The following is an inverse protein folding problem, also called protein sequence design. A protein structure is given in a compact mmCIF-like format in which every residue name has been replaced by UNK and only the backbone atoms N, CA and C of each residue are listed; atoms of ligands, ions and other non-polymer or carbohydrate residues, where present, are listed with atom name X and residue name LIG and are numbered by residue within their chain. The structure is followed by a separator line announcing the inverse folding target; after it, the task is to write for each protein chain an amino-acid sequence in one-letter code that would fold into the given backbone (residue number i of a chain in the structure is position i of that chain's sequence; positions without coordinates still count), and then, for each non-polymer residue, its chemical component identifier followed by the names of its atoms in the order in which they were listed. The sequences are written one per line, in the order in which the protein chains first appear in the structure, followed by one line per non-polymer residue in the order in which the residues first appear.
data_IF_989052426754
#
_entry.id   IF_989052426754
#
_cell.length_a   1.000
_cell.length_b   1.000
_cell.length_c   1.000
_cell.angle_alpha   90.00
_cell.angle_beta   90.00
_cell.angle_gamma   90.00
#
_symmetry.space_group_name_H-M   'P 1'
#
loop_
_entity.id
_entity.type
_entity.pdbx_description
1 polymer ?
#
# COMPACT_ATOMS: atom_id res chain seq x y z
N UNK A 1 -8.07 21.86 -6.15
CA UNK A 1 -8.82 21.19 -7.14
C UNK A 1 -9.00 19.73 -6.16
N UNK A 2 -10.13 19.58 -5.74
CA UNK A 2 -11.02 19.21 -4.52
C UNK A 2 -11.13 17.68 -4.11
N UNK A 3 -10.30 17.67 -2.86
CA UNK A 3 -9.65 15.87 -2.18
C UNK A 3 -11.70 15.26 -2.24
N UNK A 4 -12.05 16.20 -2.04
CA UNK A 4 -13.68 15.60 -1.82
C UNK A 4 -14.00 14.84 -3.12
N UNK A 5 -13.31 15.16 -4.46
CA UNK A 5 -13.88 14.96 -5.64
C UNK A 5 -13.18 13.07 -5.84
N UNK A 6 -12.24 13.20 -5.37
CA UNK A 6 -11.46 11.89 -5.45
C UNK A 6 -12.14 11.02 -4.29
N UNK A 7 -12.52 11.51 -2.97
CA UNK A 7 -13.52 10.59 -2.22
C UNK A 7 -14.63 9.39 -2.93
N UNK A 8 -15.10 10.73 -3.61
CA UNK A 8 -16.37 10.31 -4.06
C UNK A 8 -16.58 9.57 -5.25
N UNK A 9 -15.37 8.97 -6.28
CA UNK A 9 -15.16 8.12 -7.30
C UNK A 9 -14.87 6.78 -6.22
N UNK A 10 -14.23 6.59 -5.20
CA UNK A 10 -14.10 5.32 -4.39
C UNK A 10 -15.65 5.01 -3.30
N UNK A 11 -16.06 5.68 -3.51
CA UNK A 11 -17.52 5.36 -2.49
C UNK A 11 -18.46 4.79 -3.32
N UNK A 12 -18.71 5.62 -4.52
CA UNK A 12 -19.20 4.85 -5.89
C UNK A 12 -19.01 3.49 -6.20
N UNK A 13 -17.80 3.22 -6.54
CA UNK A 13 -17.44 1.60 -6.49
C UNK A 13 -17.16 1.07 -5.33
N UNK A 14 -16.87 1.17 -4.23
CA UNK A 14 -16.41 0.52 -2.79
C UNK A 14 -17.71 -0.88 -3.13
N UNK A 15 -18.48 -0.78 -3.53
CA UNK A 15 -19.68 -2.16 -3.18
C UNK A 15 -19.03 -3.40 -4.22
N UNK A 16 -18.49 -2.41 -5.71
CA UNK A 16 -18.19 -3.66 -6.71
C UNK A 16 -16.50 -3.59 -6.70
N UNK A 17 -15.65 -2.97 -5.97
CA UNK A 17 -14.80 -3.09 -5.28
C UNK A 17 -13.43 -4.52 -6.00
N UNK A 18 -14.00 -5.13 -5.25
CA UNK A 18 -13.58 -6.84 -5.20
C UNK A 18 -13.73 -7.25 -6.24
N UNK A 19 -14.82 -7.41 -7.31
CA UNK A 19 -14.92 -7.90 -8.35
C UNK A 19 -14.45 -7.21 -9.10
N UNK A 20 -14.36 -6.15 -9.36
CA UNK A 20 -13.73 -5.29 -10.76
C UNK A 20 -11.77 -5.78 -9.83
N UNK A 21 -11.71 -5.42 -9.31
CA UNK A 21 -10.53 -6.25 -9.08
C UNK A 21 -9.44 -7.25 -9.84
N UNK A 22 -10.49 -8.43 -9.39
CA UNK A 22 -10.46 -9.57 -10.11
C UNK A 22 -10.86 -9.90 -11.54
N UNK A 23 -11.67 -9.26 -12.02
CA UNK A 23 -12.43 -9.15 -13.43
C UNK A 23 -10.97 -8.50 -14.26
N UNK A 24 -10.42 -7.27 -13.54
CA UNK A 24 -9.24 -7.10 -14.52
C UNK A 24 -7.94 -7.77 -14.16
N UNK A 25 -7.82 -9.14 -13.17
CA UNK A 25 -6.65 -9.68 -13.24
C UNK A 25 -6.01 -9.46 -12.39
N UNK A 26 -5.79 -8.16 -11.46
CA UNK A 26 -4.70 -7.45 -10.49
C UNK A 26 -4.56 -8.66 -9.14
N UNK A 27 -3.21 -8.89 -9.17
CA UNK A 27 -2.82 -10.01 -8.88
C UNK A 27 -1.70 -9.11 -7.87
N UNK A 28 -1.66 -7.98 -7.49
CA UNK A 28 -0.78 -7.11 -6.87
C UNK A 28 -0.81 -7.37 -5.25
N UNK A 29 -2.12 -7.81 -4.75
CA UNK A 29 -2.28 -8.07 -3.17
C UNK A 29 -2.23 -9.32 -2.96
N UNK A 30 -2.02 -10.72 -4.00
CA UNK A 30 -1.58 -12.24 -3.92
C UNK A 30 0.14 -12.21 -4.42
N UNK A 31 0.77 -11.08 -5.33
CA UNK A 31 2.50 -11.14 -5.38
C UNK A 31 3.01 -10.73 -3.83
N UNK A 32 2.09 -9.21 -3.35
CA UNK A 32 2.77 -8.67 -1.76
C UNK A 32 2.60 -9.60 -0.93
N UNK A 33 1.74 -10.47 -0.95
CA UNK A 33 1.80 -11.51 0.04
C UNK A 33 2.39 -12.79 -0.39
N UNK A 34 2.81 -13.37 -1.01
CA UNK A 34 3.35 -14.66 -1.54
C UNK A 34 4.75 -14.33 -1.24
N UNK A 35 5.45 -12.64 -1.54
CA UNK A 35 6.91 -12.43 -1.11
C UNK A 35 7.10 -11.93 -0.01
N UNK A 36 6.38 -12.01 0.72
CA UNK A 36 6.28 -11.83 2.22
C UNK A 36 5.94 -12.67 3.25
N UNK A 37 5.49 -13.86 2.81
CA UNK A 37 5.20 -15.28 3.99
C UNK A 37 6.61 -15.83 4.18
N UNK A 38 7.60 -15.30 3.66
CA UNK A 38 8.50 -16.18 4.57
C UNK A 38 9.18 -15.30 5.75
N UNK A 39 8.93 -13.90 5.65
CA UNK A 39 9.33 -13.25 6.77
C UNK A 39 8.03 -12.61 7.88
N UNK A 40 6.83 -13.64 8.25
CA UNK A 40 5.78 -13.27 8.66
C UNK A 40 5.56 -14.60 9.49
N UNK A 41 5.06 -14.10 10.61
CA UNK A 41 4.65 -15.45 11.80
C UNK A 41 3.45 -14.89 12.04
N UNK A 42 2.63 -16.07 12.56
CA UNK A 42 1.64 -15.67 13.01
C UNK A 42 1.23 -15.11 14.70
N UNK A 43 0.62 -14.73 14.77
CA UNK A 43 0.18 -13.76 16.09
C UNK A 43 1.00 -12.36 16.00
N UNK A 44 1.78 -12.15 14.75
CA UNK A 44 2.77 -10.69 14.74
C UNK A 44 1.51 -9.90 14.05
N UNK A 45 1.85 -8.43 14.16
CA UNK A 45 1.31 -7.32 14.13
C UNK A 45 1.48 -6.80 12.78
N UNK A 46 0.48 -6.80 11.72
CA UNK A 46 0.61 -5.97 10.63
C UNK A 46 -0.79 -5.06 10.61
N UNK A 47 0.42 -3.64 9.61
CA UNK A 47 -0.70 -2.52 9.31
C UNK A 47 -0.67 -2.47 8.32
N UNK A 48 -2.17 -2.33 7.73
CA UNK A 48 -2.13 -2.54 6.38
C UNK A 48 -2.79 -0.58 5.94
N UNK A 49 -1.77 -0.42 5.56
CA UNK A 49 -1.87 1.42 5.37
C UNK A 49 -2.79 1.34 3.91
N UNK A 50 -3.94 2.08 3.84
CA UNK A 50 -4.53 1.92 2.42
C UNK A 50 -5.05 0.82 2.05
N UNK A 51 -5.94 0.25 3.55
CA UNK A 51 -6.17 -1.00 3.69
C UNK A 51 -7.71 -1.32 2.59
N UNK A 52 -8.31 -0.08 2.60
CA UNK A 52 -9.49 -0.64 1.10
C UNK A 52 -10.47 -1.97 1.75
N UNK A 53 -11.14 -2.48 0.87
CA UNK A 53 -11.50 -3.44 1.41
C UNK A 53 -10.79 -4.90 2.10
N UNK A 54 -9.68 -4.42 2.14
CA UNK A 54 -8.75 -5.43 2.85
C UNK A 54 -8.45 -6.85 1.95
N UNK A 55 -8.25 -6.57 0.53
CA UNK A 55 -7.72 -7.92 0.04
C UNK A 55 -5.97 -8.21 -0.38
N UNK A 56 -5.74 -7.52 0.31
CA UNK A 56 -4.04 -7.47 0.43
C UNK A 56 -4.03 -8.19 1.92
N UNK A 57 -4.61 -7.64 3.01
CA UNK A 57 -4.59 -8.10 4.75
C UNK A 57 -5.36 -8.91 4.79
N UNK A 58 -6.63 -9.94 3.89
CA UNK A 58 -7.37 -10.90 4.01
C UNK A 58 -5.93 -12.15 4.22
N UNK A 59 -4.63 -12.48 3.32
CA UNK A 59 -3.76 -13.29 3.16
C UNK A 59 -3.08 -13.37 4.36
N UNK A 60 -2.63 -12.44 5.14
CA UNK A 60 -1.95 -11.83 6.43
C UNK A 60 -2.67 -12.27 7.25
N UNK A 61 -4.38 -12.52 7.45
CA UNK A 61 -5.24 -12.49 8.32
C UNK A 61 -5.04 -13.94 8.53
N UNK A 62 -5.23 -14.73 7.24
CA UNK A 62 -5.43 -16.27 6.94
C UNK A 62 -3.94 -17.18 7.58
N UNK A 63 -2.87 -15.88 7.47
CA UNK A 63 -1.63 -16.55 7.99
C UNK A 63 -1.34 -16.33 9.47
N UNK A 64 -2.45 -15.98 10.02
CA UNK A 64 -2.77 -15.68 11.39
C UNK A 64 -2.00 -14.49 12.36
N UNK A 65 -1.93 -13.57 11.48
CA UNK A 65 -1.42 -12.62 11.55
C UNK A 65 -2.62 -11.51 12.29
N UNK A 66 -2.27 -10.63 13.52
CA UNK A 66 -3.19 -9.69 13.53
C UNK A 66 -3.26 -8.37 12.75
N UNK A 67 -4.30 -8.03 12.16
CA UNK A 67 -4.39 -7.38 11.06
C UNK A 67 -5.04 -6.01 11.36
N UNK A 68 -3.97 -4.36 11.07
CA UNK A 68 -4.50 -3.31 11.74
C UNK A 68 -4.67 -2.50 10.19
N UNK A 69 -5.67 -1.52 10.32
CA UNK A 69 -6.26 -1.15 8.87
C UNK A 69 -6.50 0.64 8.83
N UNK A 70 -5.62 1.27 7.92
CA UNK A 70 -5.69 2.68 7.88
C UNK A 70 -6.04 2.82 6.49
N UNK A 71 -7.41 3.74 6.36
CA UNK A 71 -8.12 4.10 4.82
C UNK A 71 -8.53 5.54 5.28
N UNK A 72 -8.47 6.21 3.87
CA UNK A 72 -9.04 7.53 4.01
C UNK A 72 -10.92 7.30 3.51
N UNK A 73 -11.32 6.56 3.42
CA UNK A 73 -12.14 5.97 2.66
C UNK A 73 -13.25 5.32 3.93
N UNK A 74 -14.17 6.23 4.37
CA UNK A 74 -15.41 5.21 5.32
C UNK A 74 -15.92 3.97 4.85
N UNK A 75 -16.40 4.01 3.68
CA UNK A 75 -17.10 2.71 2.44
C UNK A 75 -16.14 1.95 2.52
N UNK A 76 -14.49 1.91 2.11
CA UNK A 76 -13.87 1.16 2.23
C UNK A 76 -13.67 0.28 3.80
N UNK A 77 -13.67 0.93 4.56
CA UNK A 77 -13.63 0.61 5.81
C UNK A 77 -14.58 -0.55 6.17
N UNK A 78 -15.80 0.14 5.84
CA UNK A 78 -17.14 -0.40 6.21
C UNK A 78 -17.17 -1.87 6.06
N UNK A 79 -16.77 -2.05 4.60
CA UNK A 79 -16.42 -3.57 3.65
C UNK A 79 -15.29 -4.44 3.79
N UNK A 80 -14.89 -3.66 4.75
CA UNK A 80 -13.32 -3.72 5.08
C UNK A 80 -13.90 -4.90 6.43
N UNK A 81 -14.45 -3.85 7.22
CA UNK A 81 -15.32 -4.21 8.62
C UNK A 81 -16.21 -5.85 8.65
N UNK A 82 -16.59 -5.25 7.27
CA UNK A 82 -18.16 -6.52 7.47
C UNK A 82 -17.53 -8.23 6.92
N UNK A 83 -16.20 -8.05 6.42
CA UNK A 83 -15.03 -9.27 6.45
C UNK A 83 -14.78 -9.75 7.72
N UNK A 84 -14.94 -9.27 8.68
CA UNK A 84 -14.58 -10.22 10.13
C UNK A 84 -13.63 -10.42 10.38
N UNK A 85 -12.25 -9.96 9.63
CA UNK A 85 -10.92 -10.57 9.62
C UNK A 85 -9.83 -9.50 10.42
N UNK A 86 -10.10 -8.30 10.63
CA UNK A 86 -9.51 -7.10 10.98
C UNK A 86 -9.49 -7.14 12.14
N UNK A 87 -8.66 -7.04 13.29
CA UNK A 87 -8.82 -6.34 14.43
C UNK A 87 -8.97 -5.20 14.75
N UNK A 88 -8.33 -4.25 14.45
CA UNK A 88 -9.02 -2.62 14.43
C UNK A 88 -8.64 -2.22 13.02
N UNK A 89 -9.81 -1.05 12.53
CA UNK A 89 -9.92 -0.18 11.38
C UNK A 89 -10.04 1.10 11.78
N UNK A 90 -9.06 2.31 11.09
CA UNK A 90 -9.17 3.41 11.60
C UNK A 90 -9.26 4.48 10.08
N UNK A 91 -10.19 5.11 9.81
CA UNK A 91 -10.33 6.58 8.93
C UNK A 91 -8.53 7.77 9.57
N UNK A 92 -7.97 7.56 8.69
CA UNK A 92 -6.58 8.18 8.85
C UNK A 92 -5.98 8.32 7.43
N UNK A 93 -5.56 9.85 7.39
CA UNK A 93 -5.18 10.57 5.82
C UNK A 93 -3.39 10.58 6.09
N UNK A 94 -2.75 9.59 5.65
CA UNK A 94 -1.11 9.43 6.28
C UNK A 94 -0.22 10.55 5.92
N UNK A 95 -1.15 11.60 4.46
CA UNK A 95 -0.57 12.37 3.48
C UNK A 95 -0.57 13.62 4.48
N UNK A 96 -1.35 13.64 5.92
CA UNK A 96 -1.65 14.75 6.13
C UNK A 96 -1.42 14.55 7.90
N UNK A 97 -1.64 13.38 8.26
CA UNK A 97 -1.63 12.97 9.87
C UNK A 97 -0.69 11.93 10.01
N UNK A 98 -0.56 11.75 11.37
CA UNK A 98 1.10 11.07 11.77
C UNK A 98 0.16 9.38 12.16
N UNK A 99 0.40 8.54 11.52
CA UNK A 99 -0.09 7.09 11.79
C UNK A 99 -0.40 7.07 13.46
N UNK A 100 -1.36 6.47 13.62
CA UNK A 100 -2.21 6.78 15.20
C UNK A 100 -1.53 5.70 15.83
N UNK A 101 -0.01 5.43 16.09
CA UNK A 101 -0.27 4.32 16.98
C UNK A 101 1.36 4.70 16.92
N UNK A 102 1.71 4.15 18.21
CA UNK A 102 3.08 4.31 18.77
C UNK A 102 4.39 3.91 18.13
N UNK A 103 5.85 3.90 18.27
CA UNK A 103 6.55 3.47 18.10
C UNK A 103 6.82 2.15 18.41
N UNK A 104 7.24 1.73 16.93
CA UNK A 104 7.77 -0.04 16.98
C UNK A 104 6.16 -1.05 17.24
N UNK A 105 5.34 -0.37 17.12
CA UNK A 105 4.21 -1.69 17.83
C UNK A 105 3.64 -2.10 17.03
N UNK A 106 4.30 -2.20 15.34
CA UNK A 106 3.73 -3.22 14.41
C UNK A 106 5.10 -3.90 14.44
N UNK A 107 4.65 -5.47 13.83
CA UNK A 107 5.79 -6.07 13.50
C UNK A 107 6.48 -6.18 12.31
N UNK A 108 4.78 -5.58 11.03
CA UNK A 108 5.19 -5.18 9.74
C UNK A 108 4.48 -4.24 9.22
N UNK A 109 4.57 -3.61 7.94
CA UNK A 109 3.93 -2.42 7.24
C UNK A 109 3.53 -3.00 6.25
N UNK A 110 2.03 -2.99 5.30
CA UNK A 110 1.79 -2.87 3.92
C UNK A 110 0.88 -2.03 3.54
N UNK A 111 1.48 -1.99 2.26
CA UNK A 111 0.99 -0.74 1.42
C UNK A 111 0.96 -1.07 0.19
N UNK A 112 -0.57 -1.66 -0.13
CA UNK A 112 -0.73 -2.15 -1.61
C UNK A 112 -2.03 -0.97 -2.63
N UNK A 113 -1.30 -0.62 -3.21
CA UNK A 113 -1.75 -0.23 -4.27
C UNK A 113 -2.14 1.56 -4.01
N UNK A 114 -1.35 2.07 -3.27
CA UNK A 114 -1.73 3.21 -2.85
C UNK A 114 -0.80 4.26 -3.22
N UNK A 115 1.05 4.08 -3.18
CA UNK A 115 1.45 5.09 -2.60
C UNK A 115 1.81 5.65 -4.52
N UNK A 116 1.38 5.05 -5.69
CA UNK A 116 0.99 5.79 -7.42
C UNK A 116 0.03 6.99 -6.75
N UNK A 117 -0.57 7.15 -5.54
CA UNK A 117 -1.52 8.80 -5.44
C UNK A 117 -0.51 9.58 -4.25
N UNK A 118 0.86 9.57 -3.96
CA UNK A 118 1.49 10.42 -3.55
C UNK A 118 2.67 10.21 -4.66
N UNK A 119 2.86 11.48 -4.33
CA UNK A 119 5.04 12.41 -5.19
C UNK A 119 5.73 12.05 -3.93
N UNK A 120 5.81 13.27 -3.14
CA UNK A 120 7.16 12.90 -2.06
C UNK A 120 6.90 12.26 -0.86
N UNK A 121 7.83 10.34 -0.71
CA UNK A 121 6.99 9.57 -0.02
C UNK A 121 7.99 9.91 1.53
N UNK A 122 8.53 11.02 1.82
CA UNK A 122 9.67 11.12 2.48
C UNK A 122 8.97 11.11 4.18
N UNK A 123 8.06 11.70 4.07
CA UNK A 123 6.93 12.13 5.50
C UNK A 123 6.29 10.27 5.62
N UNK A 124 6.12 9.82 4.42
CA UNK A 124 5.39 8.17 4.76
C UNK A 124 6.27 7.36 5.20
N UNK A 125 7.39 7.23 4.68
CA UNK A 125 8.33 6.46 5.10
C UNK A 125 9.24 6.59 6.79
N UNK A 126 8.69 7.52 7.15
CA UNK A 126 9.60 8.38 8.28
C UNK A 126 8.42 7.76 9.28
N UNK A 127 6.93 7.68 9.09
CA UNK A 127 5.91 7.38 9.83
C UNK A 127 5.99 5.67 9.65
N UNK A 128 6.32 5.04 8.79
CA UNK A 128 6.45 3.63 8.15
C UNK A 128 7.72 3.13 9.46
N UNK A 129 8.32 3.48 9.11
CA UNK A 129 9.88 3.51 9.93
C UNK A 129 9.27 3.20 11.51
N UNK A 130 8.95 4.60 12.23
CA UNK A 130 8.16 4.90 13.36
C UNK A 130 7.66 3.61 13.89
N UNK A 131 6.44 3.50 13.06
CA UNK A 131 5.64 2.60 13.97
C UNK A 131 6.06 1.16 13.47
N UNK A 132 6.82 0.85 12.71
CA UNK A 132 7.36 -0.24 12.79
C UNK A 132 8.47 -1.20 13.38
N UNK A 133 8.47 -2.21 14.42
CA UNK A 133 9.57 -2.76 15.08
C UNK A 133 10.53 -2.74 14.42
N UNK A 134 12.40 -2.65 15.02
CA UNK A 134 13.57 -3.28 13.94
C UNK A 134 13.39 -4.42 13.81
N UNK A 135 13.90 -5.26 12.59
CA UNK A 135 13.55 -6.30 11.93
C UNK A 135 12.64 -6.72 11.63
N UNK A 136 11.67 -5.60 11.76
CA UNK A 136 10.20 -5.91 10.65
C UNK A 136 10.40 -5.78 9.01
N UNK A 137 9.32 -6.10 8.47
CA UNK A 137 9.17 -5.79 7.33
C UNK A 137 8.18 -4.66 6.57
N UNK A 138 8.62 -4.01 5.26
CA UNK A 138 7.59 -3.29 5.01
C UNK A 138 7.31 -3.98 3.65
N UNK A 139 6.15 -4.21 3.21
CA UNK A 139 5.83 -4.76 2.16
C UNK A 139 5.23 -3.68 1.37
N UNK A 140 5.23 -2.86 -0.23
CA UNK A 140 4.33 -1.89 -0.80
C UNK A 140 4.65 -1.97 -2.45
N UNK A 141 3.56 -1.47 -2.91
CA UNK A 141 3.54 -1.54 -4.07
C UNK A 141 4.04 0.13 -4.53
N UNK A 142 4.67 0.00 -6.09
CA UNK A 142 5.08 1.60 -6.73
C UNK A 142 4.72 1.47 -8.49
N UNK A 143 4.55 2.57 -8.67
CA UNK A 143 4.77 2.81 -10.23
C UNK A 143 5.60 3.15 -10.47
N UNK A 144 6.66 2.17 -11.22
CA UNK A 144 8.33 2.64 -11.34
C UNK A 144 8.25 3.67 -12.76
N UNK A 145 9.31 4.39 -12.83
CA UNK A 145 9.70 5.13 -13.76
C UNK A 145 10.83 5.33 -14.48
N UNK A 146 11.61 5.59 -15.43
CA UNK A 146 13.04 5.50 -15.58
C UNK A 146 13.83 7.17 -16.35
N UNK A 147 12.86 8.10 -16.06
CA UNK A 147 12.54 9.32 -16.52
C UNK A 147 13.42 10.45 -16.29
N UNK A 148 13.53 10.30 -14.99
CA UNK A 148 13.98 11.44 -13.70
C UNK A 148 14.42 10.54 -12.39
N UNK A 149 15.44 11.57 -11.91
CA UNK A 149 15.70 11.00 -10.31
C UNK A 149 15.01 10.84 -9.33
N UNK A 150 13.36 11.56 -9.53
CA UNK A 150 13.03 11.83 -8.54
C UNK A 150 11.26 10.54 -9.30
N UNK A 151 10.21 11.69 -8.79
CA UNK A 151 9.37 11.03 -8.97
C UNK A 151 8.15 12.01 -10.43
N UNK A 152 7.32 11.34 -10.66
CA UNK A 152 6.70 12.51 -11.63
C UNK A 152 5.18 12.35 -11.90
N UNK A 153 4.64 12.96 -11.90
CA UNK A 153 2.86 13.56 -11.68
C UNK A 153 2.79 12.86 -13.13
N UNK A 154 1.86 12.11 -13.86
CA UNK A 154 0.95 11.57 -14.93
C UNK A 154 -0.36 12.15 -14.79
N UNK A 155 -0.71 12.62 -15.54
CA UNK A 155 -2.49 12.50 -15.38
C UNK A 155 -3.22 11.60 -16.03
N UNK A 156 -4.31 10.66 -15.33
CA UNK A 156 -4.81 9.59 -16.13
C UNK A 156 -5.94 10.40 -16.64
N UNK A 157 -6.61 9.28 -17.68
CA UNK A 157 -7.87 9.17 -18.12
C UNK A 157 -8.92 9.60 -17.32
N UNK A 158 -9.22 8.93 -16.12
CA UNK A 158 -9.82 9.53 -15.46
C UNK A 158 -10.15 10.76 -14.32
N UNK A 159 -9.07 11.85 -15.12
CA UNK A 159 -9.15 12.98 -14.00
C UNK A 159 -8.07 12.98 -12.60
N UNK A 160 -7.85 11.19 -12.13
CA UNK A 160 -6.94 11.56 -10.79
C UNK A 160 -5.35 11.74 -11.07
N UNK A 161 -4.86 12.67 -10.86
CA UNK A 161 -3.14 12.17 -11.09
C UNK A 161 -2.56 11.18 -10.57
N UNK A 162 -1.68 10.64 -11.01
CA UNK A 162 -0.67 9.55 -10.52
C UNK A 162 1.04 9.77 -10.39
N UNK A 163 1.18 9.23 -9.33
CA UNK A 163 2.69 9.57 -9.59
C UNK A 163 3.38 8.14 -9.60
N UNK A 164 4.28 8.58 -10.32
CA UNK A 164 5.29 7.25 -10.60
C UNK A 164 7.13 8.03 -10.53
N UNK A 165 7.31 7.02 -9.66
CA UNK A 165 8.70 7.02 -9.08
C UNK A 165 10.04 6.45 -9.03
N UNK A 166 11.06 7.22 -9.69
CA UNK A 166 12.22 6.04 -9.91
C UNK A 166 13.28 5.39 -8.95
N UNK A 167 13.32 4.29 -9.33
CA UNK A 167 14.14 3.10 -8.21
C UNK A 167 14.94 3.84 -7.56
N UNK A 168 15.89 4.82 -8.19
CA UNK A 168 17.03 5.53 -7.60
C UNK A 168 16.67 6.22 -6.13
N UNK A 169 15.15 6.74 -6.72
CA UNK A 169 14.70 7.64 -5.53
C UNK A 169 14.21 7.02 -4.21
N UNK A 170 13.52 5.89 -5.00
CA UNK A 170 13.31 4.84 -3.46
C UNK A 170 14.09 4.10 -3.00
N UNK A 171 15.19 3.38 -3.61
CA UNK A 171 16.37 3.07 -2.78
C UNK A 171 17.09 4.14 -1.97
N UNK A 172 17.10 5.33 -2.08
CA UNK A 172 17.63 6.08 -1.54
C UNK A 172 17.31 6.96 -0.32
N UNK A 173 15.82 6.76 -0.59
CA UNK A 173 15.11 7.17 0.33
C UNK A 173 15.07 5.80 1.36
N UNK A 174 14.37 4.77 1.28
CA UNK A 174 14.89 3.33 2.08
C UNK A 174 16.13 3.54 2.67
N UNK A 175 16.98 3.54 2.02
CA UNK A 175 18.69 3.28 2.63
C UNK A 175 18.85 4.91 4.14
N UNK A 176 17.84 5.82 3.37
CA UNK A 176 18.24 7.10 4.61
C UNK A 176 16.80 6.90 5.87
N UNK A 177 16.21 5.42 5.74
CA UNK A 177 15.49 5.26 6.79
C UNK A 177 15.62 3.99 7.28
N UNK A 178 17.05 3.47 7.12
CA UNK A 178 17.60 2.59 8.11
C UNK A 178 16.54 1.10 7.36
N UNK A 179 15.95 1.08 5.96
CA UNK A 179 15.79 -0.14 5.37
C UNK A 179 16.58 -1.08 4.41
N UNK A 180 16.41 -1.74 4.21
CA UNK A 180 17.43 -2.51 3.31
C UNK A 180 16.19 -3.17 2.45
N UNK A 181 16.71 -2.79 0.71
CA UNK A 181 15.51 -3.93 0.04
C UNK A 181 16.23 -5.65 -0.04
N UNK A 182 14.92 -6.51 0.42
CA UNK A 182 15.49 -8.01 0.35
C UNK A 182 14.53 -8.56 -0.88
N UNK A 183 13.54 -8.05 -1.41
CA UNK A 183 12.86 -8.53 -2.66
C UNK A 183 12.54 -7.04 -3.29
N UNK A 184 12.51 -7.50 -4.77
CA UNK A 184 11.53 -6.75 -5.96
C UNK A 184 11.02 -7.47 -7.09
N UNK A 185 9.94 -6.87 -6.91
CA UNK A 185 9.55 -8.07 -8.31
C UNK A 185 8.66 -6.97 -9.19
N UNK A 186 8.71 -6.78 -10.62
CA UNK A 186 7.60 -6.28 -11.58
C UNK A 186 6.63 -6.89 -12.00
N UNK A 187 5.42 -6.20 -11.46
CA UNK A 187 4.09 -7.52 -12.12
C UNK A 187 3.24 -5.68 -13.31
N UNK A 188 3.06 -6.75 -13.77
CA UNK A 188 1.88 -5.62 -15.04
C UNK A 188 0.28 -5.48 -14.37
N UNK A 189 0.00 -4.80 -14.22
CA UNK A 189 -1.35 -4.83 -13.52
C UNK A 189 -2.32 -4.82 -14.61
N UNK A 190 -3.90 -5.57 -15.34
CA UNK A 190 -4.56 -4.49 -16.30
C UNK A 190 -5.02 -3.95 -15.62
N UNK A 191 -5.27 -2.86 -16.51
CA UNK A 191 -6.65 -2.07 -16.45
C UNK A 191 -7.95 -2.48 -16.46
N UNK A 192 -8.90 -1.47 -15.88
CA UNK A 192 -10.23 -2.01 -16.05
C UNK A 192 -10.80 -0.87 -17.43
N UNK A 193 -11.75 -1.99 -17.96
CA UNK A 193 -12.70 -1.39 -19.22
C UNK A 193 -11.67 -0.44 -20.77
N UNK A 194 -11.81 -1.30 -21.32
CA UNK A 194 -11.90 -0.02 -22.84
C UNK A 194 -10.87 0.93 -23.20
N UNK A 195 -10.06 1.28 -22.25
CA UNK A 195 -8.92 2.08 -22.71
C UNK A 195 -7.96 0.89 -22.02
N UNK A 196 -7.23 0.28 -22.52
CA UNK A 196 -6.21 -0.70 -22.02
C UNK A 196 -5.11 0.28 -21.26
N UNK A 197 -4.96 0.66 -19.97
CA UNK A 197 -3.67 1.56 -19.30
C UNK A 197 -3.47 0.27 -18.26
N UNK A 198 -2.66 -0.56 -19.00
CA UNK A 198 -1.46 -1.78 -18.61
C UNK A 198 -0.73 -0.95 -18.25
N UNK A 199 -0.66 -0.82 -15.97
CA UNK A 199 0.00 -0.18 -15.43
C UNK A 199 1.48 -1.05 -15.19
N UNK A 200 2.51 -0.62 -15.34
CA UNK A 200 3.48 -1.21 -14.23
C UNK A 200 3.97 -0.84 -13.08
N UNK A 201 3.72 -1.60 -12.37
CA UNK A 201 4.16 -1.89 -11.08
C UNK A 201 5.33 -2.76 -10.51
N UNK A 202 6.14 -2.25 -9.60
CA UNK A 202 7.13 -2.95 -8.63
C UNK A 202 6.19 -3.04 -7.30
N UNK A 203 6.33 -4.51 -6.90
CA UNK A 203 6.38 -4.71 -5.03
C UNK A 203 7.85 -4.56 -4.84
N UNK A 204 7.73 -4.05 -3.69
CA UNK A 204 9.25 -4.40 -2.81
C UNK A 204 8.66 -4.70 -1.57
N UNK A 205 9.45 -5.50 -1.08
CA UNK A 205 9.99 -6.47 0.16
C UNK A 205 10.88 -5.67 0.67
N UNK A 206 10.64 -4.94 2.18
CA UNK A 206 12.08 -4.42 2.53
C UNK A 206 12.15 -4.59 4.28
N UNK A 207 13.36 -4.14 4.78
CA UNK A 207 13.17 -4.49 6.09
C UNK A 207 13.82 -3.57 6.88
N UNK A 208 13.60 -3.55 8.18
CA UNK A 208 13.84 -2.16 8.79
C UNK A 208 15.10 -2.45 9.85
N UNK A 209 16.27 -2.27 9.60
CA UNK A 209 17.44 -3.09 10.45
C UNK A 209 17.54 -2.59 11.71
N UNK A 210 18.53 -3.17 12.09
CA UNK A 210 18.62 -3.89 13.72
C UNK A 210 19.32 -2.89 14.29
N UNK A 211 20.17 -2.15 13.17
CA UNK A 211 21.33 -1.18 14.09
C UNK A 211 20.79 0.21 14.58
#
# INVERSE_FOLDING_TARGET
MDHDMKNRGYEESASRYDEEVRAYGSYGHDVIFGMSFEYVAADERVLDIGIGTGLASMHFARAGLQVYGLDTSQDMLDLCRSKSFARELQRCDVTREPIPYGDGYFDHVVCCGVLHFMGDLTSFFSEVTRVMRKGGICAFTIAPQETTDGFMEEQTAWGVPIYKHAPRYIRGLLESKGMEVLKEQRLLIKGADKVRYDMLFSVLICRRRQD
#
